data_IF_900847052557
#
_entry.id   IF_900847052557
#
_cell.length_a   1.000
_cell.length_b   1.000
_cell.length_c   1.000
_cell.angle_alpha   90.00
_cell.angle_beta   90.00
_cell.angle_gamma   90.00
#
_symmetry.space_group_name_H-M   'P 1'
#
loop_
_entity.id
_entity.type
_entity.pdbx_description
1 polymer ?
#
# COMPACT_ATOMS: atom_id res chain seq x y z
N UNK A 1 -19.90 20.29 3.43
CA UNK A 1 -21.51 21.25 3.31
C UNK A 1 -22.13 19.70 3.49
N UNK A 2 -22.01 19.16 2.49
CA UNK A 2 -23.24 17.47 3.14
C UNK A 2 -23.06 16.82 3.45
N UNK A 3 -21.86 16.69 3.63
CA UNK A 3 -20.92 15.74 4.34
C UNK A 3 -21.06 15.85 5.56
N UNK A 4 -20.75 16.93 6.23
CA UNK A 4 -20.92 17.85 7.56
C UNK A 4 -22.21 17.78 7.89
N UNK A 5 -23.06 18.05 7.39
CA UNK A 5 -24.55 18.25 7.56
C UNK A 5 -25.69 16.78 7.60
N UNK A 6 -24.97 15.82 7.11
CA UNK A 6 -25.38 14.32 6.98
C UNK A 6 -24.54 13.32 8.24
N UNK A 7 -23.34 13.84 8.53
CA UNK A 7 -23.01 12.91 9.33
C UNK A 7 -23.14 12.21 10.27
N UNK A 8 -24.80 12.50 10.65
CA UNK A 8 -25.36 11.71 11.81
C UNK A 8 -26.64 11.19 11.76
N UNK A 9 -26.74 10.93 10.40
CA UNK A 9 -27.85 10.33 9.46
C UNK A 9 -27.54 9.00 9.37
N UNK A 10 -28.47 7.78 9.93
CA UNK A 10 -28.05 6.60 9.82
C UNK A 10 -27.62 6.27 8.53
N UNK A 11 -28.46 6.77 7.44
CA UNK A 11 -27.98 6.36 5.58
C UNK A 11 -26.88 6.48 5.54
N UNK A 12 -26.27 7.78 6.14
CA UNK A 12 -24.65 8.38 5.91
C UNK A 12 -23.62 6.85 6.58
N UNK A 13 -24.32 6.70 7.65
CA UNK A 13 -23.45 5.42 8.36
C UNK A 13 -23.23 4.55 7.69
N UNK A 14 -24.23 4.31 6.99
CA UNK A 14 -24.30 2.65 6.01
C UNK A 14 -23.66 3.04 4.62
N UNK A 15 -23.81 4.23 4.30
CA UNK A 15 -22.86 4.92 3.15
C UNK A 15 -21.62 4.45 3.38
N UNK A 16 -20.77 4.95 4.70
CA UNK A 16 -20.08 5.33 5.09
C UNK A 16 -19.17 4.03 5.45
N UNK A 17 -19.83 2.84 5.73
CA UNK A 17 -19.79 1.41 6.01
C UNK A 17 -19.21 0.84 4.63
N UNK A 18 -20.14 0.92 3.92
CA UNK A 18 -19.85 0.87 2.24
C UNK A 18 -18.36 1.33 1.63
N UNK A 19 -18.63 2.44 1.86
CA UNK A 19 -17.38 3.05 1.49
C UNK A 19 -16.00 2.67 1.92
N UNK A 20 -16.05 2.44 3.53
CA UNK A 20 -14.66 2.06 3.78
C UNK A 20 -14.80 0.39 3.39
N UNK A 21 -15.65 -0.38 2.91
CA UNK A 21 -15.50 -1.99 2.80
C UNK A 21 -14.71 -1.46 1.38
N UNK A 22 -15.07 -1.11 0.45
CA UNK A 22 -14.65 -0.69 -1.17
C UNK A 22 -13.35 -0.38 -0.85
N UNK A 23 -12.90 1.27 0.42
CA UNK A 23 -11.87 1.30 0.24
C UNK A 23 -10.65 0.24 0.46
N UNK A 24 -10.76 -0.48 1.44
CA UNK A 24 -9.88 -2.09 2.31
C UNK A 24 -10.06 -2.94 1.06
N UNK A 25 -10.85 -2.96 0.32
CA UNK A 25 -10.67 -3.85 -0.72
C UNK A 25 -9.58 -3.35 -1.61
N UNK A 26 -9.98 -2.30 -2.20
CA UNK A 26 -8.43 -1.34 -3.14
C UNK A 26 -7.35 -1.83 -2.99
N UNK A 27 -7.21 -1.06 -1.14
CA UNK A 27 -5.84 -0.89 -0.41
C UNK A 27 -5.64 -2.23 0.09
N UNK A 28 -5.92 -3.48 -0.58
CA UNK A 28 -5.74 -4.79 0.17
C UNK A 28 -5.21 -4.79 1.55
N UNK A 29 -6.41 -4.06 2.01
CA UNK A 29 -6.12 -4.85 3.67
C UNK A 29 -6.95 -6.00 4.34
N UNK A 30 -6.71 -6.67 5.27
CA UNK A 30 -7.28 -8.12 5.75
C UNK A 30 -8.55 -7.90 5.58
N UNK A 31 -9.49 -8.61 5.03
CA UNK A 31 -9.09 -10.18 4.43
C UNK A 31 -8.31 -10.09 2.88
N UNK A 32 -8.64 -9.07 2.18
CA UNK A 32 -8.67 -8.48 0.93
C UNK A 32 -7.18 -8.64 0.68
N UNK A 33 -6.39 -9.47 0.91
CA UNK A 33 -4.82 -8.81 1.10
C UNK A 33 -4.08 -9.46 -0.07
N UNK A 34 -4.72 -10.63 -0.71
CA UNK A 34 -4.59 -11.61 -1.18
C UNK A 34 -4.01 -11.68 -2.55
N UNK A 35 -4.74 -10.78 -3.07
CA UNK A 35 -4.38 -10.40 -4.18
C UNK A 35 -3.09 -9.41 -4.51
N UNK A 36 -2.66 -8.50 -3.98
CA UNK A 36 -1.52 -7.83 -4.49
C UNK A 36 -0.38 -8.47 -4.39
N UNK A 37 -0.35 -9.59 -3.44
CA UNK A 37 1.02 -10.54 -4.05
C UNK A 37 1.39 -11.09 -5.57
N UNK A 38 -0.19 -11.39 -5.67
CA UNK A 38 -0.71 -12.25 -7.00
C UNK A 38 -0.44 -11.64 -7.93
N UNK A 39 -0.61 -9.97 -7.87
CA UNK A 39 -0.63 -9.03 -9.02
C UNK A 39 0.78 -9.00 -9.55
N UNK A 40 2.12 -9.09 -8.82
CA UNK A 40 3.19 -9.28 -8.99
C UNK A 40 4.33 -10.30 -10.21
N UNK A 41 2.49 -10.94 -10.75
CA UNK A 41 3.25 -11.58 -12.12
C UNK A 41 3.40 -10.52 -13.42
N UNK A 42 3.08 -8.96 -13.13
CA UNK A 42 3.23 -7.91 -14.02
C UNK A 42 4.29 -8.03 -14.32
N UNK A 43 4.53 -7.56 -15.68
CA UNK A 43 6.02 -6.52 -16.22
C UNK A 43 6.32 -5.75 -15.12
N UNK A 44 7.34 -5.36 -14.82
CA UNK A 44 8.49 -4.14 -13.75
C UNK A 44 7.16 -3.17 -13.89
N UNK A 45 7.39 -2.37 -14.93
CA UNK A 45 6.97 -1.12 -15.51
C UNK A 45 5.43 -1.09 -14.93
N UNK A 46 4.43 -1.60 -15.35
CA UNK A 46 3.47 -2.04 -14.63
C UNK A 46 2.80 -2.29 -13.21
N UNK A 47 3.95 -2.79 -12.67
CA UNK A 47 3.98 -2.81 -11.26
C UNK A 47 4.07 -1.50 -10.76
N UNK A 48 5.39 -1.16 -11.06
CA UNK A 48 5.71 0.16 -11.03
C UNK A 48 4.84 1.34 -10.58
N UNK A 49 3.80 1.44 -11.82
CA UNK A 49 3.06 2.47 -11.94
C UNK A 49 1.55 1.88 -11.35
N UNK A 50 1.26 0.92 -11.19
CA UNK A 50 -0.39 0.69 -10.76
C UNK A 50 0.15 0.26 -9.26
N UNK A 51 0.78 -0.45 -8.30
CA UNK A 51 1.01 -0.52 -7.20
C UNK A 51 1.73 0.78 -6.43
N UNK A 52 2.27 1.38 -6.81
CA UNK A 52 2.98 3.12 -6.27
C UNK A 52 2.19 3.68 -6.24
N UNK A 53 1.77 4.37 -6.95
CA UNK A 53 0.28 5.36 -7.18
C UNK A 53 -0.97 5.24 -7.28
N UNK A 54 -0.93 4.59 -8.40
CA UNK A 54 -2.83 4.75 -9.06
C UNK A 54 -3.96 3.43 -8.18
N UNK A 55 -3.25 2.24 -8.22
CA UNK A 55 -4.30 1.46 -7.78
C UNK A 55 -4.94 1.36 -6.62
N UNK A 56 -4.02 1.08 -5.54
CA UNK A 56 -3.63 0.79 -4.20
C UNK A 56 -4.18 2.12 -3.59
N UNK A 57 -3.19 3.12 -3.83
CA UNK A 57 -3.18 4.61 -3.30
C UNK A 57 -4.68 5.01 -3.31
N UNK A 58 -5.55 4.96 -4.39
CA UNK A 58 -7.28 4.98 -4.56
C UNK A 58 -7.80 4.84 -3.49
N UNK A 59 -7.34 3.85 -2.70
CA UNK A 59 -8.63 3.32 -1.28
C UNK A 59 -8.33 4.32 -0.51
N UNK A 60 -7.17 4.54 -0.34
CA UNK A 60 -6.51 5.69 0.74
C UNK A 60 -6.91 7.07 0.53
N UNK A 61 -6.88 7.50 -0.76
CA UNK A 61 -7.37 9.04 -1.37
C UNK A 61 -9.19 8.79 -0.80
N UNK A 62 -9.79 7.86 -1.41
CA UNK A 62 -11.09 7.96 -1.06
C UNK A 62 -11.56 8.21 0.47
N UNK A 63 -10.88 7.25 1.17
CA UNK A 63 -11.05 7.72 2.85
C UNK A 63 -10.70 8.89 3.18
N UNK A 64 -9.36 9.60 2.76
CA UNK A 64 -9.33 11.17 3.06
C UNK A 64 -10.26 11.82 2.47
N UNK A 65 -10.61 11.45 1.45
CA UNK A 65 -12.22 12.73 1.24
C UNK A 65 -13.06 12.47 1.81
N UNK A 66 -13.10 11.48 2.46
CA UNK A 66 -14.55 10.86 3.25
C UNK A 66 -14.28 10.73 5.17
N UNK A 67 -13.25 11.59 4.96
CA UNK A 67 -12.66 12.17 6.33
C UNK A 67 -13.87 12.02 7.28
N UNK A 68 -14.63 13.26 7.31
CA UNK A 68 -15.42 13.67 8.45
C UNK A 68 -16.75 12.59 8.78
N UNK A 69 -17.07 11.66 7.32
CA UNK A 69 -17.67 10.58 7.71
C UNK A 69 -16.76 9.31 8.69
N UNK A 70 -15.55 9.20 8.13
CA UNK A 70 -14.79 8.01 9.16
C UNK A 70 -14.62 8.34 10.68
N UNK A 71 -14.74 9.75 11.06
CA UNK A 71 -14.14 9.80 12.09
C UNK A 71 -15.78 9.59 13.54
N UNK A 72 -16.49 8.22 13.17
CA UNK A 72 -17.37 7.69 13.63
C UNK A 72 -16.15 6.90 14.57
N UNK A 73 -16.63 7.17 16.09
CA UNK A 73 -15.82 6.22 16.84
C UNK A 73 -15.65 4.89 17.07
N UNK A 74 -16.83 3.88 16.27
CA UNK A 74 -16.77 2.79 15.76
C UNK A 74 -15.96 2.47 14.63
N UNK A 75 -16.20 3.25 13.61
CA UNK A 75 -15.60 3.09 12.41
C UNK A 75 -14.04 3.18 12.05
N UNK A 76 -13.69 3.98 12.86
CA UNK A 76 -12.16 4.31 13.24
C UNK A 76 -11.21 3.55 13.76
N UNK A 77 -12.22 2.87 15.02
CA UNK A 77 -11.30 1.80 15.92
C UNK A 77 -11.22 0.61 15.01
N UNK A 78 -12.39 -0.02 14.34
CA UNK A 78 -12.27 -0.99 13.32
C UNK A 78 -11.60 -1.44 12.18
N UNK A 79 -10.91 0.46 11.95
CA UNK A 79 -10.23 0.79 10.58
C UNK A 79 -8.63 0.00 11.18
N UNK A 80 -8.46 0.95 12.63
CA UNK A 80 -7.05 1.15 13.23
C UNK A 80 -7.11 -0.48 13.97
N UNK A 81 -8.00 -1.27 14.04
CA UNK A 81 -7.54 -2.70 14.02
C UNK A 81 -6.88 -3.40 12.90
N UNK A 82 -8.03 -3.19 11.84
CA UNK A 82 -7.68 -4.14 10.57
C UNK A 82 -6.70 -3.39 9.75
N UNK A 83 -5.97 -2.19 10.19
CA UNK A 83 -4.64 -1.67 9.32
C UNK A 83 -3.17 -2.07 10.41
N UNK A 84 -3.68 -1.82 11.37
CA UNK A 84 -2.67 -2.88 11.83
C UNK A 84 -1.82 -4.36 12.10
N UNK A 85 -3.47 -5.13 12.27
CA UNK A 85 -2.98 -6.58 11.78
C UNK A 85 -2.52 -6.49 10.20
N UNK A 86 -2.49 -5.67 9.21
CA UNK A 86 -2.33 -5.64 7.64
C UNK A 86 -1.21 -5.41 7.75
N UNK A 87 -0.38 -4.34 8.67
CA UNK A 87 1.00 -3.84 9.05
C UNK A 87 1.60 -4.91 9.11
N UNK A 88 1.07 -5.95 10.41
CA UNK A 88 2.02 -6.88 10.74
C UNK A 88 2.24 -7.82 9.69
N UNK A 89 0.89 -8.49 9.49
CA UNK A 89 0.87 -9.15 8.58
C UNK A 89 1.55 -9.36 7.18
N UNK A 90 2.46 -8.20 6.45
CA UNK A 90 2.78 -7.86 5.35
C UNK A 90 3.98 -8.15 6.01
N UNK A 91 4.80 -6.94 7.10
CA UNK A 91 5.76 -7.32 7.59
C UNK A 91 6.21 -8.46 7.60
N UNK A 92 5.73 -9.70 8.81
CA UNK A 92 6.22 -10.97 8.83
C UNK A 92 6.61 -11.54 7.63
N UNK A 93 5.55 -11.67 6.65
CA UNK A 93 5.35 -12.42 5.18
C UNK A 93 6.38 -11.55 4.62
N UNK A 94 7.05 -10.50 4.31
CA UNK A 94 7.92 -10.34 3.71
C UNK A 94 9.56 -10.57 4.05
N UNK A 95 9.47 -11.01 5.38
CA UNK A 95 10.76 -11.52 5.33
C UNK A 95 11.08 -13.07 5.62
N UNK A 96 9.90 -13.46 4.51
CA UNK A 96 9.70 -15.01 4.59
C UNK A 96 9.78 -15.83 2.96
N UNK A 97 9.52 -14.14 2.16
CA UNK A 97 9.56 -13.77 0.33
C UNK A 97 11.49 -14.27 -0.12
N UNK A 98 11.11 -14.80 -1.31
CA UNK A 98 12.59 -14.94 -1.99
C UNK A 98 12.29 -14.39 -3.09
N UNK A 99 11.23 -13.86 -3.43
CA UNK A 99 11.03 -13.11 -4.81
C UNK A 99 11.49 -11.64 -4.76
N UNK A 100 12.59 -10.94 -5.22
CA UNK A 100 12.62 -9.52 -5.35
C UNK A 100 11.26 -8.62 -5.58
N UNK A 101 10.23 -8.68 -5.89
CA UNK A 101 8.73 -7.89 -6.74
C UNK A 101 8.01 -8.57 -5.18
N UNK A 102 7.74 -9.77 -4.89
CA UNK A 102 6.99 -9.86 -4.16
C UNK A 102 7.36 -9.07 -2.47
N UNK A 103 8.76 -9.09 -2.47
CA UNK A 103 8.70 -8.43 -1.06
C UNK A 103 9.08 -7.16 -1.33
N UNK A 104 8.50 -6.63 -2.73
CA UNK A 104 8.76 -4.81 -2.87
C UNK A 104 7.14 -4.71 -2.67
N UNK A 105 6.71 -5.90 -3.14
CA UNK A 105 4.63 -5.46 -2.84
C UNK A 105 4.53 -5.73 -1.27
N UNK A 106 4.56 -6.62 -0.63
CA UNK A 106 4.46 -6.87 1.06
C UNK A 106 5.20 -6.01 1.69
N UNK A 107 6.25 -4.94 1.22
CA UNK A 107 6.72 -3.65 1.68
C UNK A 107 5.68 -2.65 1.32
N UNK A 108 5.10 -2.29 0.52
CA UNK A 108 3.69 -1.77 -0.06
C UNK A 108 2.77 -2.04 0.57
N UNK A 109 2.38 -3.01 1.02
CA UNK A 109 1.41 -3.23 2.16
C UNK A 109 1.19 -2.93 3.26
N UNK A 110 2.52 -3.30 4.14
CA UNK A 110 2.68 -2.54 4.96
C UNK A 110 2.62 -0.98 5.21
N UNK A 111 2.85 -0.25 3.90
CA UNK A 111 2.74 0.89 4.08
C UNK A 111 1.74 1.45 4.33
N UNK A 112 0.92 0.86 3.10
CA UNK A 112 -0.72 1.32 3.28
C UNK A 112 -1.53 0.72 4.60
N UNK A 113 -0.94 -0.64 5.02
CA UNK A 113 -2.03 -0.37 6.63
C UNK A 113 -1.33 0.31 7.59
N UNK A 114 0.40 1.41 7.21
CA UNK A 114 0.39 2.27 8.27
C UNK A 114 -0.31 3.93 7.69
N UNK A 115 -0.68 4.38 6.33
CA UNK A 115 -1.59 5.16 6.10
C UNK A 115 -3.00 5.09 6.99
N UNK A 116 -3.30 3.92 6.52
CA UNK A 116 -4.64 3.39 7.07
C UNK A 116 -4.70 3.77 8.57
N UNK A 117 -4.20 3.14 9.48
CA UNK A 117 -3.98 3.51 10.43
C UNK A 117 -3.71 5.27 10.88
N UNK A 118 -2.97 5.57 10.38
CA UNK A 118 -3.25 7.07 10.55
C UNK A 118 -4.10 8.06 10.18
N UNK A 119 -4.79 7.54 9.13
CA UNK A 119 -6.63 7.61 8.76
C UNK A 119 -7.50 7.57 9.94
N UNK A 120 -7.44 6.63 10.81
CA UNK A 120 -8.38 6.22 11.58
C UNK A 120 -7.94 6.91 13.07
N UNK A 121 -6.52 7.75 13.15
CA UNK A 121 -6.45 8.39 14.36
C UNK A 121 -7.18 10.25 13.99
N UNK A 122 -7.09 10.11 13.00
CA UNK A 122 -7.52 11.64 12.67
C UNK A 122 -7.02 12.56 11.70
N UNK A 123 -5.61 11.69 11.25
CA UNK A 123 -4.80 12.72 10.97
C UNK A 123 -4.51 12.09 9.22
N UNK A 124 -5.45 12.92 8.33
CA UNK A 124 -5.56 13.09 7.27
C UNK A 124 -4.45 13.63 6.53
N UNK A 125 -3.68 14.70 6.93
CA UNK A 125 -2.78 15.85 6.27
C UNK A 125 -2.09 14.60 6.13
N UNK A 126 -1.22 14.09 7.53
CA UNK A 126 -0.15 13.18 7.89
C UNK A 126 -0.31 11.83 7.01
N UNK A 127 -1.46 11.46 6.44
CA UNK A 127 -1.62 10.33 5.65
C UNK A 127 -1.54 10.52 4.09
N UNK A 128 -1.95 11.94 3.79
CA UNK A 128 -1.79 12.52 2.62
C UNK A 128 -0.59 12.50 1.67
N UNK A 129 0.44 13.13 3.09
CA UNK A 129 1.89 13.39 2.88
C UNK A 129 2.63 12.07 2.68
N UNK A 130 2.63 11.09 3.53
CA UNK A 130 2.48 9.97 3.36
C UNK A 130 2.65 9.22 2.22
N UNK A 131 1.08 9.24 1.52
CA UNK A 131 1.13 8.38 0.44
C UNK A 131 1.83 9.46 -0.86
N UNK A 132 2.04 10.80 -1.08
CA UNK A 132 3.35 11.33 -1.62
C UNK A 132 4.52 10.50 -1.55
N UNK A 133 4.92 10.52 -0.31
CA UNK A 133 6.58 10.06 -0.70
C UNK A 133 6.42 8.48 -0.64
N UNK A 134 5.74 8.19 -0.24
CA UNK A 134 5.25 6.63 -0.85
C UNK A 134 5.71 6.01 -2.17
N UNK A 135 4.36 6.62 -2.62
CA UNK A 135 4.35 6.77 -4.31
C UNK A 135 5.92 6.99 -4.66
N UNK A 136 6.23 8.22 -4.76
CA UNK A 136 7.89 8.72 -5.04
C UNK A 136 8.82 7.22 -4.53
N UNK A 137 8.66 6.91 -3.35
CA UNK A 137 9.93 5.97 -2.97
C UNK A 137 9.58 4.47 -3.61
N UNK A 138 8.60 4.02 -3.78
CA UNK A 138 8.31 3.36 -4.14
C UNK A 138 8.13 2.73 -5.88
N UNK A 139 7.47 4.07 -6.31
CA UNK A 139 8.02 3.76 -8.20
C UNK A 139 9.41 3.75 -8.44
N UNK A 140 10.65 4.50 -7.37
CA UNK A 140 12.16 4.14 -7.73
C UNK A 140 12.46 2.31 -7.35
N UNK A 141 11.89 2.29 -6.10
CA UNK A 141 12.16 0.52 -5.47
C UNK A 141 12.20 -0.22 -7.30
N UNK A 142 10.68 -0.35 -8.17
CA UNK A 142 10.29 -0.65 -8.72
C UNK A 142 10.82 -0.80 -10.03
N UNK A 143 11.22 0.66 -10.57
CA UNK A 143 11.96 0.99 -11.22
C UNK A 143 13.55 0.30 -11.08
N UNK A 144 14.25 0.14 -10.20
CA UNK A 144 15.71 -0.54 -9.62
C UNK A 144 15.86 -1.90 -9.39
N UNK A 145 14.45 -2.29 -9.16
CA UNK A 145 14.28 -3.87 -9.26
C UNK A 145 13.97 -4.19 -10.48
N UNK A 146 13.53 -3.65 -11.42
CA UNK A 146 13.43 -3.79 -13.16
C UNK A 146 14.65 -4.19 -13.71
N UNK A 147 15.37 -3.14 -13.41
CA UNK A 147 16.46 -3.14 -13.86
C UNK A 147 17.78 -4.27 -12.99
N UNK A 148 17.48 -4.53 -12.06
CA UNK A 148 18.16 -5.85 -11.17
C UNK A 148 17.34 -7.07 -12.07
N UNK A 149 16.59 -7.11 -12.19
CA UNK A 149 16.08 -8.18 -12.47
C UNK A 149 16.38 -8.29 -14.45
N UNK A 150 16.39 -7.23 -15.18
CA UNK A 150 16.64 -7.23 -16.37
C UNK A 150 17.96 -7.89 -16.60
N UNK A 151 18.88 -7.08 -15.78
CA UNK A 151 20.20 -7.84 -16.14
C UNK A 151 20.29 -9.04 -15.55
N UNK A 152 19.80 -9.37 -14.35
CA UNK A 152 19.81 -10.77 -13.95
C UNK A 152 19.31 -11.97 -14.91
N UNK A 153 19.21 -11.32 -16.50
CA UNK A 153 18.21 -12.55 -17.43
C UNK A 153 16.83 -13.18 -16.77
N UNK A 154 16.19 -12.05 -16.08
CA UNK A 154 14.64 -12.11 -15.90
C UNK A 154 15.23 -13.42 -14.54
N UNK A 155 16.06 -13.54 -13.74
CA UNK A 155 15.67 -14.34 -12.41
C UNK A 155 15.25 -13.00 -11.14
N UNK A 156 14.34 -13.27 -10.52
CA UNK A 156 13.49 -12.85 -9.50
C UNK A 156 13.88 -13.11 -8.17
N UNK A 157 14.83 -14.57 -8.04
CA UNK A 157 14.87 -14.93 -6.64
C UNK A 157 16.06 -14.01 -6.29
N UNK A 158 16.32 -13.95 -4.89
CA UNK A 158 17.56 -12.79 -4.87
C UNK A 158 18.55 -13.68 -3.74
N UNK A 159 18.24 -15.65 -3.83
CA UNK A 159 19.32 -16.01 -3.30
C UNK A 159 19.88 -16.32 -4.48
N UNK A 160 19.63 -15.80 -5.53
CA UNK A 160 20.85 -16.01 -6.97
C UNK A 160 21.45 -14.30 -7.68
N UNK A 161 21.15 -13.21 -6.46
CA UNK A 161 21.29 -12.10 -6.60
C UNK A 161 22.44 -11.80 -5.57
N UNK A 162 23.72 -11.98 -6.43
CA UNK A 162 24.70 -11.61 -5.71
C UNK A 162 25.73 -10.52 -6.10
N UNK A 163 26.54 -9.69 -5.51
CA UNK A 163 27.88 -9.31 -5.82
C UNK A 163 26.98 -7.77 -7.23
N UNK A 164 25.85 -7.76 -6.59
CA UNK A 164 24.75 -6.24 -7.15
C UNK A 164 25.41 -5.03 -7.37
N UNK A 165 26.39 -4.56 -5.70
CA UNK A 165 26.78 -3.68 -5.12
C UNK A 165 27.78 -2.95 -5.82
N UNK A 166 28.89 -4.02 -6.72
CA UNK A 166 30.08 -4.19 -7.19
C UNK A 166 29.42 -4.26 -8.78
N UNK A 167 28.20 -4.51 -9.48
CA UNK A 167 27.88 -4.85 -10.70
C UNK A 167 26.99 -3.58 -11.19
N UNK A 168 26.52 -3.35 -10.49
CA UNK A 168 25.54 -2.17 -10.23
C UNK A 168 25.53 -1.01 -9.39
N UNK A 169 26.50 -0.12 -9.21
CA UNK A 169 27.17 0.38 -8.21
C UNK A 169 25.91 1.97 -7.76
N UNK A 170 25.43 2.40 -9.20
CA UNK A 170 24.52 3.36 -9.00
C UNK A 170 23.00 3.08 -8.86
N UNK A 171 22.52 1.95 -9.58
CA UNK A 171 21.15 0.95 -9.20
C UNK A 171 21.00 0.83 -7.86
N UNK A 172 22.62 0.30 -7.34
CA UNK A 172 22.71 -0.54 -5.26
C UNK A 172 22.53 1.17 -4.33
N UNK A 173 23.05 2.44 -4.75
CA UNK A 173 22.67 3.30 -4.47
C UNK A 173 21.53 4.02 -4.16
N UNK A 174 20.58 3.87 -5.58
CA UNK A 174 19.28 4.33 -5.66
C UNK A 174 18.47 3.08 -4.73
N UNK A 175 18.80 1.96 -4.73
CA UNK A 175 18.20 0.95 -4.21
C UNK A 175 17.48 0.92 -2.59
#
# INVERSE_FOLDING_TARGET
FYLDMMKNNIEMMIIGGLVMLAAMTKSAQIPFSSWLPAAMAAPTPVSALVHSSTLVTAGVYLLIRFNDVLMNWWMAQFLLLVSGLTMFMAGLGANFEFDLKKIIALSTLSQLGLMMSILSMGFYKLAFFHLLTHALFKALLFMCAGSIIHNMKNSQDIRMMGSLSMSMPLTCSCF
#
